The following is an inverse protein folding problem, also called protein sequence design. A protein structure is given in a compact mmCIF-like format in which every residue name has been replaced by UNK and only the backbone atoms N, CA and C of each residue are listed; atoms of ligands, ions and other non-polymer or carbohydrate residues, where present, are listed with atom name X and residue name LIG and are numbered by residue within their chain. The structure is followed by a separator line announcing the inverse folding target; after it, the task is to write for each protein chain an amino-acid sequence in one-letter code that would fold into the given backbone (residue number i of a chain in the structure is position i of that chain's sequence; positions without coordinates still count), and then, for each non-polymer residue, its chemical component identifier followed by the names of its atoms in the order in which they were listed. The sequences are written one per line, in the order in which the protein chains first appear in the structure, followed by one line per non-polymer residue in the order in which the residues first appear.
data_IF_729505394634
#
_entry.id   IF_729505394634
#
_cell.length_a   1.000
_cell.length_b   1.000
_cell.length_c   1.000
_cell.angle_alpha   90.00
_cell.angle_beta   90.00
_cell.angle_gamma   90.00
#
_symmetry.space_group_name_H-M   'P 1'
#
loop_
_entity.id
_entity.type
_entity.pdbx_description
1 polymer ?
#
# COMPACT_ATOMS: atom_id res chain seq x y z
N UNK A 1 41.06 -26.78 53.46
CA UNK A 1 41.71 -26.22 52.37
C UNK A 1 40.78 -27.54 51.24
N UNK A 2 40.30 -26.71 50.23
CA UNK A 2 39.81 -25.67 49.35
C UNK A 2 38.61 -25.89 48.48
N UNK A 3 38.28 -24.69 48.63
CA UNK A 3 36.66 -24.44 47.56
C UNK A 3 37.12 -24.61 46.67
N UNK A 4 36.13 -24.97 45.83
CA UNK A 4 35.83 -24.57 44.59
C UNK A 4 34.09 -24.92 44.41
N UNK A 5 33.76 -23.60 44.34
CA UNK A 5 33.47 -22.62 43.36
C UNK A 5 32.60 -23.24 42.12
N UNK A 6 31.03 -22.64 42.87
CA UNK A 6 30.31 -22.61 42.06
C UNK A 6 30.10 -22.20 40.17
N UNK A 7 28.73 -22.74 39.79
CA UNK A 7 28.54 -21.50 38.25
C UNK A 7 28.15 -22.81 37.11
N UNK A 8 26.87 -23.49 36.84
CA UNK A 8 26.57 -23.68 35.60
C UNK A 8 25.01 -24.05 36.16
N UNK A 9 24.45 -22.23 36.37
CA UNK A 9 23.24 -22.58 36.58
C UNK A 9 22.46 -21.59 36.08
N UNK A 10 22.99 -21.45 34.25
CA UNK A 10 22.06 -20.06 33.13
C UNK A 10 22.71 -20.71 32.23
N UNK A 11 22.25 -21.60 31.57
CA UNK A 11 22.20 -21.94 29.99
C UNK A 11 20.62 -22.48 29.68
N UNK A 12 19.96 -21.45 29.84
CA UNK A 12 18.69 -22.09 29.18
C UNK A 12 17.69 -20.92 29.27
N UNK A 13 18.01 -19.46 28.96
CA UNK A 13 16.73 -17.90 29.05
C UNK A 13 17.19 -17.19 28.16
N UNK A 14 17.98 -18.29 27.34
CA UNK A 14 18.03 -17.32 25.70
C UNK A 14 17.96 -18.19 24.79
N UNK A 15 16.90 -18.30 24.07
CA UNK A 15 16.36 -17.35 23.41
C UNK A 15 15.22 -18.29 22.63
N UNK A 16 13.68 -17.64 22.54
CA UNK A 16 12.98 -18.04 21.93
C UNK A 16 12.33 -16.94 20.37
N UNK A 17 13.18 -15.95 20.38
CA UNK A 17 13.41 -14.69 19.66
C UNK A 17 13.42 -15.00 18.20
N UNK A 18 14.78 -16.03 18.04
CA UNK A 18 14.98 -16.11 16.71
C UNK A 18 14.40 -17.20 16.02
N UNK A 19 13.17 -17.97 16.77
CA UNK A 19 12.42 -18.92 15.76
C UNK A 19 11.63 -17.92 15.97
N UNK A 20 10.76 -17.26 16.62
CA UNK A 20 9.30 -15.65 16.14
C UNK A 20 10.44 -14.78 15.14
N UNK A 21 11.15 -14.42 14.99
CA UNK A 21 11.57 -13.63 13.65
C UNK A 21 12.04 -14.41 12.27
N UNK A 22 12.42 -15.70 12.75
CA UNK A 22 11.92 -16.62 11.41
C UNK A 22 10.79 -16.75 10.65
N UNK A 23 9.90 -16.95 11.26
CA UNK A 23 8.15 -17.21 11.16
C UNK A 23 7.21 -15.50 11.31
N UNK A 24 8.02 -14.65 11.46
CA UNK A 24 7.60 -13.56 11.05
C UNK A 24 6.66 -12.93 9.65
N UNK A 25 5.60 -12.23 9.54
CA UNK A 25 4.87 -12.27 8.77
C UNK A 25 5.61 -10.71 8.02
N UNK A 26 6.23 -10.42 6.52
CA UNK A 26 6.80 -10.02 6.45
C UNK A 26 5.96 -8.04 6.47
N UNK A 27 6.72 -7.09 7.00
CA UNK A 27 5.53 -6.20 7.32
C UNK A 27 5.73 -4.85 6.06
N UNK A 28 4.55 -4.70 5.38
CA UNK A 28 4.39 -3.82 4.27
C UNK A 28 4.87 -2.66 4.33
N UNK A 29 5.55 -2.12 3.68
CA UNK A 29 5.91 -0.37 3.26
C UNK A 29 4.95 0.28 4.18
N UNK A 30 4.82 1.33 4.82
CA UNK A 30 4.10 2.18 5.66
C UNK A 30 3.17 3.18 4.51
N UNK A 31 4.36 3.67 3.27
CA UNK A 31 3.88 4.26 2.20
C UNK A 31 2.91 3.38 1.35
N UNK A 32 3.37 1.84 0.95
CA UNK A 32 2.67 1.38 0.62
C UNK A 32 0.87 0.94 0.70
N UNK A 33 0.61 0.84 1.99
CA UNK A 33 -0.13 0.29 2.97
C UNK A 33 -1.25 1.96 2.44
N UNK A 34 -0.57 3.08 3.03
CA UNK A 34 -1.16 4.64 2.38
C UNK A 34 -1.64 4.36 1.09
N UNK A 35 -0.30 3.99 -0.08
CA UNK A 35 -0.88 4.49 -1.25
C UNK A 35 -2.32 3.49 -1.43
N UNK A 36 -2.24 2.14 -1.26
CA UNK A 36 -3.24 1.25 -1.07
C UNK A 36 -4.74 2.10 -0.50
N UNK A 37 -4.67 2.42 0.34
CA UNK A 37 -5.86 3.15 1.06
C UNK A 37 -6.51 4.34 0.63
N UNK A 38 -5.39 4.84 -0.15
CA UNK A 38 -5.78 6.18 -1.18
C UNK A 38 -6.41 5.97 -2.45
N UNK A 39 -6.19 4.72 -2.56
CA UNK A 39 -6.62 4.06 -4.06
C UNK A 39 -8.14 3.17 -3.91
N UNK A 40 -8.26 2.46 -2.77
CA UNK A 40 -9.32 1.83 -2.09
C UNK A 40 -10.75 2.56 -1.83
N UNK A 41 -10.38 4.14 -1.02
CA UNK A 41 -11.34 5.13 -0.90
C UNK A 41 -11.06 6.28 -0.71
N UNK A 42 -9.64 6.93 -0.80
CA UNK A 42 -9.01 7.96 -0.69
C UNK A 42 -9.22 8.15 1.11
N UNK A 43 -8.68 7.52 2.04
CA UNK A 43 -8.82 7.35 2.94
C UNK A 43 -10.20 7.61 4.02
N UNK A 44 -10.89 7.26 2.94
CA UNK A 44 -12.55 7.51 3.74
C UNK A 44 -12.62 6.52 4.86
N UNK A 45 -13.07 6.20 6.31
CA UNK A 45 -13.32 5.63 6.95
C UNK A 45 -14.54 4.87 6.89
N UNK A 46 -15.67 5.85 6.24
CA UNK A 46 -16.63 5.23 6.29
C UNK A 46 -17.73 4.74 4.70
N UNK A 47 -16.54 4.65 4.21
CA UNK A 47 -17.05 4.17 2.30
C UNK A 47 -17.08 2.32 3.08
N UNK A 48 -18.40 2.24 1.99
CA UNK A 48 -19.08 1.24 1.94
C UNK A 48 -19.60 0.53 0.22
N UNK A 49 -18.78 -0.72 -0.65
CA UNK A 49 -19.10 -0.79 -1.61
C UNK A 49 -20.28 -2.52 -1.35
N UNK A 50 -20.91 -2.24 -2.09
CA UNK A 50 -21.95 -3.15 -1.75
C UNK A 50 -22.15 -3.79 -3.27
N UNK A 51 -22.15 -4.90 -3.86
CA UNK A 51 -22.12 -5.47 -5.07
C UNK A 51 -21.88 -4.65 -6.51
N UNK A 52 -20.36 -4.35 -5.77
CA UNK A 52 -19.68 -3.15 -6.68
C UNK A 52 -20.24 -1.76 -7.42
N UNK A 53 -21.43 -1.35 -6.20
CA UNK A 53 -21.80 -0.09 -6.20
C UNK A 53 -21.21 0.43 -4.43
N UNK A 54 -20.48 1.86 -5.05
CA UNK A 54 -19.75 2.81 -3.69
C UNK A 54 -20.65 3.47 -3.47
N UNK A 55 -20.33 3.46 -1.86
CA UNK A 55 -21.33 4.77 -1.25
C UNK A 55 -19.96 5.43 -0.27
N UNK A 56 -20.23 6.41 -0.13
CA UNK A 56 -19.45 7.63 1.06
C UNK A 56 -20.52 8.16 1.73
N UNK A 57 -20.55 7.91 3.01
CA UNK A 57 -21.87 7.89 4.02
C UNK A 57 -20.63 9.22 4.80
N UNK A 58 -21.71 10.28 5.16
CA UNK A 58 -21.15 11.01 6.13
C UNK A 58 -20.68 10.83 7.65
N UNK A 59 -21.54 9.68 8.03
CA UNK A 59 -21.67 9.55 9.37
C UNK A 59 -21.55 8.28 9.48
N UNK A 60 -20.92 7.87 10.81
CA UNK A 60 -20.66 6.51 10.94
C UNK A 60 -21.73 5.56 11.06
N UNK A 61 -23.18 6.30 10.91
CA UNK A 61 -24.64 5.40 11.72
C UNK A 61 -24.85 5.14 10.07
N UNK A 62 -24.96 6.21 9.31
CA UNK A 62 -25.16 5.78 7.70
C UNK A 62 -24.70 4.42 7.21
N UNK A 63 -22.93 4.45 7.51
CA UNK A 63 -22.48 3.33 6.96
C UNK A 63 -22.98 2.27 7.68
N UNK A 64 -23.13 2.28 9.03
CA UNK A 64 -23.70 1.12 9.59
C UNK A 64 -24.45 0.55 8.86
N UNK A 65 -25.84 1.15 9.27
CA UNK A 65 -27.08 1.06 8.16
C UNK A 65 -26.89 0.69 6.76
N UNK A 66 -26.04 0.90 6.10
CA UNK A 66 -25.70 0.15 4.88
C UNK A 66 -25.04 -1.35 4.58
N UNK A 67 -23.98 -1.60 5.69
CA UNK A 67 -23.55 -2.84 6.08
C UNK A 67 -24.45 -3.45 6.49
N UNK A 68 -25.73 -3.28 7.45
CA UNK A 68 -26.35 -4.15 7.76
C UNK A 68 -27.49 -4.79 7.00
N UNK A 69 -28.01 -3.44 6.00
CA UNK A 69 -29.13 -3.80 4.75
C UNK A 69 -28.12 -5.01 3.96
N UNK A 70 -26.39 -4.86 4.04
CA UNK A 70 -26.10 -5.78 2.82
C UNK A 70 -25.59 -7.34 3.86
N UNK A 71 -25.36 -6.96 5.00
CA UNK A 71 -25.68 -8.49 5.45
C UNK A 71 -27.39 -9.14 5.59
N UNK A 72 -28.54 -8.62 5.63
CA UNK A 72 -29.53 -8.76 5.51
C UNK A 72 -30.18 -9.32 4.61
N UNK A 73 -29.06 -8.80 3.19
CA UNK A 73 -29.33 -9.39 1.86
C UNK A 73 -28.58 -10.29 1.10
N UNK A 74 -27.68 -10.74 1.87
CA UNK A 74 -26.36 -11.42 1.77
C UNK A 74 -25.67 -11.42 0.69
N UNK A 75 -25.34 -9.89 0.64
CA UNK A 75 -24.90 -9.25 -0.71
C UNK A 75 -23.35 -9.48 -0.54
N UNK A 76 -22.22 -9.41 -1.07
CA UNK A 76 -20.66 -9.04 -1.17
C UNK A 76 -20.46 -7.92 -0.60
N UNK A 77 -19.84 -7.53 -0.13
CA UNK A 77 -19.52 -5.79 0.48
C UNK A 77 -17.87 -5.37 0.98
N UNK A 78 -17.85 -4.22 0.62
CA UNK A 78 -16.48 -3.97 1.15
C UNK A 78 -16.50 -2.79 2.10
N UNK A 79 -15.78 -2.70 3.05
CA UNK A 79 -16.13 -1.44 4.31
C UNK A 79 -14.83 -0.47 4.91
N UNK A 80 -14.80 0.36 4.45
CA UNK A 80 -13.69 1.53 5.77
C UNK A 80 -12.56 1.62 4.41
N UNK A 81 -11.36 1.97 4.69
CA UNK A 81 -10.31 2.96 4.10
C UNK A 81 -9.71 1.76 3.17
N UNK A 82 -9.18 1.04 4.20
CA UNK A 82 -8.74 -0.51 2.90
C UNK A 82 -9.85 -1.00 2.59
N UNK A 83 -11.20 -0.86 2.60
CA UNK A 83 -11.84 -1.87 1.51
C UNK A 83 -11.83 -3.00 2.07
N UNK A 84 -11.93 -3.30 3.31
CA UNK A 84 -11.99 -5.53 3.54
C UNK A 84 -13.22 -5.64 3.10
N UNK A 85 -12.91 -6.90 2.15
CA UNK A 85 -14.17 -7.64 1.79
C UNK A 85 -14.71 -8.32 3.04
N UNK A 86 -16.17 -8.73 2.81
CA UNK A 86 -16.83 -9.56 3.47
C UNK A 86 -16.60 -10.86 3.29
N UNK A 87 -15.74 -11.53 2.58
CA UNK A 87 -15.17 -12.70 2.66
C UNK A 87 -14.00 -12.94 3.42
N UNK A 88 -13.50 -11.86 3.83
CA UNK A 88 -12.27 -11.96 5.11
C UNK A 88 -13.02 -11.69 5.84
N UNK A 89 -13.86 -11.59 6.08
CA UNK A 89 -14.41 -10.62 7.37
C UNK A 89 -15.14 -11.83 8.04
N UNK A 90 -15.91 -12.75 7.25
CA UNK A 90 -16.25 -14.32 7.49
C UNK A 90 -15.21 -15.42 7.60
N UNK A 91 -14.28 -15.59 6.74
CA UNK A 91 -13.34 -15.83 7.00
C UNK A 91 -12.68 -15.89 8.28
N UNK A 92 -12.24 -14.53 8.90
CA UNK A 92 -11.45 -14.25 10.17
C UNK A 92 -12.23 -14.01 11.36
N UNK A 93 -13.73 -14.35 11.13
CA UNK A 93 -14.34 -13.29 12.38
C UNK A 93 -14.64 -11.99 12.79
N UNK A 94 -14.05 -11.28 11.55
CA UNK A 94 -14.32 -9.68 11.84
C UNK A 94 -15.38 -9.25 12.03
N UNK A 95 -15.43 -8.39 13.24
CA UNK A 95 -17.22 -7.58 12.91
C UNK A 95 -16.74 -6.38 11.73
N UNK A 96 -17.65 -6.38 10.97
CA UNK A 96 -18.05 -5.77 9.69
C UNK A 96 -18.14 -4.27 10.53
N UNK A 97 -18.66 -3.61 11.49
CA UNK A 97 -18.86 -2.58 12.05
C UNK A 97 -17.41 -2.04 12.74
N UNK A 98 -16.92 -3.14 13.35
CA UNK A 98 -15.01 -2.09 13.40
C UNK A 98 -13.99 -2.16 12.44
N UNK A 99 -14.72 -2.51 11.24
CA UNK A 99 -14.07 -1.50 10.44
C UNK A 99 -14.43 -0.22 9.55
N UNK A 100 -15.15 0.13 10.50
CA UNK A 100 -15.09 2.00 10.12
C UNK A 100 -14.40 2.26 11.18
N UNK A 101 -13.97 1.54 11.99
CA UNK A 101 -12.79 2.58 13.23
C UNK A 101 -11.59 2.29 12.06
N UNK A 102 -10.93 3.74 11.55
CA UNK A 102 -9.87 3.50 10.60
C UNK A 102 -8.34 2.80 11.02
N UNK A 103 -7.86 3.05 12.62
CA UNK A 103 -6.55 2.16 12.95
C UNK A 103 -7.14 0.24 12.54
N UNK A 104 -8.48 0.15 13.34
CA UNK A 104 -8.86 -1.22 12.83
C UNK A 104 -8.39 -1.32 11.68
N UNK A 105 -9.17 -0.82 10.54
CA UNK A 105 -8.95 -1.25 9.48
C UNK A 105 -7.86 -1.49 8.82
N UNK A 106 -7.14 -0.64 8.67
CA UNK A 106 -5.70 -0.70 8.67
C UNK A 106 -4.81 -1.59 8.91
N UNK A 107 -4.98 -1.66 10.58
CA UNK A 107 -4.11 -2.82 10.37
C UNK A 107 -4.77 -4.50 9.96
N UNK A 108 -6.28 -4.36 9.63
CA UNK A 108 -6.21 -5.65 9.43
C UNK A 108 -6.35 -5.10 7.66
N UNK A 109 -6.15 -4.65 7.09
CA UNK A 109 -5.54 -4.02 5.57
C UNK A 109 -4.20 -4.41 5.55
N UNK A 110 -3.51 -4.07 6.26
CA UNK A 110 -1.98 -4.39 6.06
C UNK A 110 -1.90 -5.87 6.70
N UNK A 111 -2.65 -6.72 7.50
CA UNK A 111 -2.45 -7.56 7.41
C UNK A 111 -2.86 -8.44 6.54
N UNK A 112 -3.67 -8.22 5.88
CA UNK A 112 -3.93 -8.95 4.39
C UNK A 112 -3.33 -8.81 3.37
N UNK A 113 -2.70 -7.40 3.31
CA UNK A 113 -1.28 -7.31 2.76
C UNK A 113 -0.03 -7.98 2.81
N UNK A 114 0.38 -8.41 4.13
CA UNK A 114 1.43 -9.14 4.70
C UNK A 114 1.11 -10.75 4.00
N UNK A 115 -0.03 -11.16 3.95
CA UNK A 115 -0.31 -12.40 3.89
C UNK A 115 0.13 -12.54 2.17
N UNK A 116 -0.44 -11.79 1.56
CA UNK A 116 -0.26 -11.46 -0.03
C UNK A 116 0.92 -11.67 -0.44
N UNK A 117 1.86 -10.57 0.26
CA UNK A 117 3.60 -10.85 0.49
C UNK A 117 3.88 -12.13 0.77
N UNK A 118 3.89 -12.42 1.50
CA UNK A 118 4.04 -13.47 2.47
C UNK A 118 3.91 -14.93 1.13
N UNK A 119 3.15 -14.74 0.47
CA UNK A 119 2.67 -15.79 -0.50
C UNK A 119 3.52 -14.95 -1.69
N UNK A 120 3.59 -14.64 -2.30
CA UNK A 120 4.18 -13.96 -3.69
C UNK A 120 5.33 -13.18 -3.67
N UNK A 121 6.06 -12.92 -2.47
CA UNK A 121 6.80 -11.84 -2.26
C UNK A 121 6.93 -10.25 -2.11
N UNK A 122 7.56 -9.32 -2.02
CA UNK A 122 6.93 -7.57 -1.94
C UNK A 122 7.34 -7.78 -3.38
N UNK A 123 6.38 -7.28 -4.36
CA UNK A 123 6.28 -6.99 -5.05
C UNK A 123 4.66 -6.68 -6.04
N UNK A 124 4.51 -6.22 -7.11
CA UNK A 124 3.29 -5.55 -7.84
C UNK A 124 2.25 -6.62 -7.98
N UNK A 125 2.73 -8.27 -7.99
CA UNK A 125 1.97 -8.85 -7.88
C UNK A 125 0.92 -9.92 -6.24
N UNK A 126 2.11 -9.20 -5.24
CA UNK A 126 1.27 -9.35 -4.13
C UNK A 126 0.45 -8.34 -4.18
N UNK A 127 0.44 -6.60 -4.36
CA UNK A 127 -0.27 -5.72 -4.76
C UNK A 127 -1.61 -6.29 -5.16
N UNK A 128 -1.43 -6.85 -6.36
CA UNK A 128 -2.44 -7.20 -7.14
C UNK A 128 -3.25 -8.04 -6.57
N UNK A 129 -3.10 -8.74 -5.95
CA UNK A 129 -3.53 -10.20 -5.40
C UNK A 129 -4.37 -9.48 -4.16
N UNK A 130 -4.11 -8.66 -3.31
CA UNK A 130 -4.71 -8.06 -2.35
C UNK A 130 -5.76 -7.62 -3.05
N UNK A 131 -6.19 -7.23 -4.14
CA UNK A 131 -7.51 -6.65 -4.54
C UNK A 131 -8.43 -8.04 -5.10
N UNK A 132 -7.56 -8.59 -6.10
CA UNK A 132 -8.33 -9.32 -6.49
C UNK A 132 -7.31 -10.66 -7.28
N UNK A 133 -8.00 -12.00 -7.16
CA UNK A 133 -7.65 -13.44 -7.51
C UNK A 133 -7.16 -13.30 -9.22
N UNK A 134 -7.91 -12.62 -9.75
CA UNK A 134 -8.18 -12.54 -11.03
C UNK A 134 -6.35 -11.84 -11.67
N UNK A 135 -5.89 -12.14 -12.75
CA UNK A 135 -4.41 -12.01 -12.74
C UNK A 135 -4.37 -10.70 -13.97
N UNK A 136 -5.92 -10.23 -14.52
CA UNK A 136 -5.56 -9.16 -14.82
C UNK A 136 -6.27 -7.76 -14.48
N UNK A 137 -7.72 -7.88 -13.55
CA UNK A 137 -7.79 -6.92 -12.53
C UNK A 137 -6.73 -6.54 -11.46
N UNK A 138 -5.87 -7.89 -10.67
CA UNK A 138 -4.83 -7.90 -10.13
C UNK A 138 -3.52 -6.89 -10.97
N UNK A 139 -3.45 -6.81 -11.96
CA UNK A 139 -2.54 -5.91 -12.51
C UNK A 139 -2.95 -4.53 -13.02
N UNK A 140 -4.25 -4.29 -13.41
CA UNK A 140 -5.13 -3.23 -13.68
C UNK A 140 -4.87 -2.15 -12.15
N UNK A 141 -5.07 -2.88 -11.12
CA UNK A 141 -5.09 -2.41 -9.72
C UNK A 141 -3.97 -1.45 -9.55
N UNK A 142 -2.60 -2.90 -9.13
CA UNK A 142 -1.90 -2.63 -8.90
C UNK A 142 -0.66 -1.39 -9.45
N UNK A 143 -1.23 -0.98 -11.12
CA UNK A 143 -0.67 -0.27 -11.64
C UNK A 143 -1.30 1.44 -10.98
N UNK A 144 -2.49 1.34 -10.69
CA UNK A 144 -3.36 2.44 -10.09
C UNK A 144 -2.07 2.94 -8.15
N UNK A 145 -2.69 1.67 -7.68
CA UNK A 145 -1.72 1.57 -6.50
C UNK A 145 -0.33 2.40 -6.83
N UNK A 146 0.57 1.92 -7.87
CA UNK A 146 2.11 2.36 -7.68
C UNK A 146 1.55 4.09 -8.25
N UNK A 147 1.07 4.47 -8.59
CA UNK A 147 1.03 6.00 -9.17
C UNK A 147 0.65 6.82 -7.96
N UNK A 148 -0.49 6.44 -7.25
CA UNK A 148 -0.27 7.21 -5.48
C UNK A 148 1.03 6.55 -4.76
N UNK A 149 1.86 6.01 -4.87
CA UNK A 149 2.61 5.21 -4.23
C UNK A 149 3.89 6.20 -4.35
N UNK A 150 4.31 6.14 -6.04
CA UNK A 150 5.28 7.02 -6.60
C UNK A 150 5.10 8.73 -6.23
N UNK A 151 3.87 9.43 -6.26
CA UNK A 151 3.56 10.59 -5.74
C UNK A 151 3.91 10.78 -4.66
N UNK A 152 3.61 9.92 -3.65
CA UNK A 152 3.93 9.94 -1.96
C UNK A 152 5.47 10.35 -2.19
N UNK A 153 6.15 9.55 -2.69
CA UNK A 153 7.69 9.33 -3.13
C UNK A 153 8.74 10.72 -3.15
N UNK A 154 7.85 11.36 -4.46
CA UNK A 154 7.90 12.57 -4.57
C UNK A 154 7.58 14.05 -3.98
N UNK A 155 6.41 14.15 -3.43
CA UNK A 155 6.25 14.76 -2.40
C UNK A 155 7.08 15.13 -0.97
N UNK A 156 7.38 13.83 -0.57
CA UNK A 156 8.72 13.69 0.65
C UNK A 156 9.98 14.09 0.17
N UNK A 157 10.70 14.52 -1.11
CA UNK A 157 11.27 14.87 -1.86
C UNK A 157 11.14 16.67 -1.55
N UNK A 158 10.15 16.96 -1.89
CA UNK A 158 9.86 18.17 -1.73
C UNK A 158 10.00 19.09 -0.36
N UNK A 159 9.87 18.18 0.74
CA UNK A 159 9.40 18.40 1.97
C UNK A 159 10.85 18.01 2.82
N UNK A 160 11.67 18.17 2.13
CA UNK A 160 13.33 17.82 2.72
C UNK A 160 13.45 19.07 2.73
N UNK A 161 14.57 19.56 3.92
CA UNK A 161 14.28 21.01 4.31
C UNK A 161 15.25 21.27 3.32
N UNK A 162 15.06 22.40 2.53
CA UNK A 162 15.97 23.68 1.49
C UNK A 162 16.96 23.92 2.91
N UNK A 163 18.18 23.29 3.10
CA UNK A 163 19.41 23.89 3.83
C UNK A 163 19.30 25.84 3.15
N UNK A 164 18.78 26.88 3.68
CA UNK A 164 19.30 27.47 3.59
C UNK A 164 20.41 28.58 3.26
N UNK A 165 21.30 28.56 2.44
CA UNK A 165 22.67 29.11 1.63
C UNK A 165 22.37 30.53 1.78
N UNK A 166 22.49 30.80 2.90
CA UNK A 166 22.53 32.38 3.00
C UNK A 166 23.67 32.82 1.61
N UNK A 167 22.71 33.24 0.70
CA UNK A 167 24.28 34.12 -0.18
C UNK A 167 24.29 35.61 -0.05
N UNK A 168 25.30 35.72 0.30
CA UNK A 168 25.79 37.27 0.37
C UNK A 168 25.57 38.47 -1.16
N UNK A 169 24.96 39.26 -0.87
CA UNK A 169 25.08 40.38 -1.74
C UNK A 169 26.55 40.54 -2.03
N UNK A 170 26.08 40.98 -3.68
CA UNK A 170 26.25 41.98 -4.45
C UNK A 170 27.08 41.46 -5.85
N UNK A 171 25.78 42.06 -6.59
CA UNK A 171 26.09 42.83 -7.59
C UNK A 171 24.87 43.46 -8.48
N UNK A 172 24.88 44.87 -8.80
CA UNK A 172 23.29 45.02 -9.69
C UNK A 172 23.39 44.84 -11.28
N UNK A 173 22.83 45.07 -11.69
CA UNK A 173 22.88 45.80 -13.57
C UNK A 173 21.72 45.29 -13.90
N UNK A 174 20.29 46.04 -13.90
CA UNK A 174 19.53 45.92 -14.95
C UNK A 174 19.71 46.51 -16.73
N UNK A 175 19.33 46.64 -17.28
CA UNK A 175 17.75 47.03 -17.96
C UNK A 175 17.32 45.84 -18.87
N UNK A 176 15.93 45.92 -18.85
CA UNK A 176 14.89 46.23 -19.94
C UNK A 176 14.55 44.74 -21.10
N UNK A 177 13.54 44.18 -20.82
CA UNK A 177 12.54 44.05 -21.30
C UNK A 177 12.56 43.45 -23.28
N UNK A 178 12.09 42.47 -23.20
CA UNK A 178 10.97 41.92 -23.88
C UNK A 178 10.33 41.05 -24.13
N UNK A 179 8.77 40.93 -24.64
CA UNK A 179 7.97 40.30 -24.66
C UNK A 179 7.59 39.39 -25.42
N UNK A 180 7.38 37.90 -25.28
CA UNK A 180 6.09 37.59 -26.34
C UNK A 180 5.64 36.22 -25.97
N UNK A 181 4.19 35.94 -26.07
CA UNK A 181 2.78 34.78 -25.93
C UNK A 181 3.25 34.30 -26.60
N UNK A 182 2.98 32.97 -27.01
CA UNK A 182 2.51 31.74 -27.77
C UNK A 182 1.38 30.86 -27.56
N UNK A 183 0.07 30.64 -27.57
CA UNK A 183 -0.30 29.58 -27.45
C UNK A 183 -0.25 28.34 -28.12
N UNK A 184 0.16 27.04 -27.90
CA UNK A 184 -0.09 26.01 -28.89
C UNK A 184 -1.07 24.61 -28.20
N UNK A 185 -2.01 24.24 -28.42
CA UNK A 185 -2.74 23.10 -27.34
C UNK A 185 -2.54 22.14 -28.06
N UNK A 186 -3.05 21.13 -27.02
CA UNK A 186 -2.23 19.63 -26.64
C UNK A 186 -3.03 19.15 -27.75
N UNK A 187 -2.10 18.43 -28.67
CA UNK A 187 -2.35 17.54 -30.09
C UNK A 187 -1.86 15.88 -29.45
N UNK A 188 -2.76 14.99 -29.18
CA UNK A 188 -2.72 13.59 -29.01
C UNK A 188 -1.67 13.14 -29.39
N UNK A 189 -0.91 12.56 -29.11
CA UNK A 189 -0.52 11.25 -29.97
C UNK A 189 0.02 9.59 -29.08
N UNK A 190 -0.87 8.65 -29.02
CA UNK A 190 -0.44 7.40 -28.58
C UNK A 190 1.35 7.35 -28.48
N UNK A 191 2.18 6.86 -27.36
CA UNK A 191 2.99 6.55 -27.32
C UNK A 191 3.21 5.15 -26.83
N UNK A 192 3.93 4.47 -27.76
CA UNK A 192 4.18 2.81 -27.68
C UNK A 192 5.11 2.69 -25.76
N UNK A 193 4.53 2.00 -25.15
CA UNK A 193 5.16 2.22 -23.81
C UNK A 193 6.15 1.23 -23.81
N UNK A 194 7.73 1.24 -24.43
CA UNK A 194 8.62 0.77 -23.79
C UNK A 194 9.79 2.11 -23.11
N UNK A 195 8.80 2.50 -21.68
CA UNK A 195 9.63 3.42 -21.47
C UNK A 195 10.47 2.58 -20.13
N UNK A 196 11.68 3.09 -19.87
CA UNK A 196 12.36 2.02 -18.77
C UNK A 196 12.12 2.99 -17.73
N UNK A 197 11.98 2.19 -16.79
CA UNK A 197 11.43 3.06 -15.58
C UNK A 197 12.70 3.04 -14.54
N UNK A 198 13.39 4.09 -14.73
CA UNK A 198 14.76 4.37 -14.00
C UNK A 198 13.76 5.44 -12.62
N UNK A 199 13.84 4.64 -11.78
CA UNK A 199 13.82 5.01 -10.30
C UNK A 199 12.80 3.64 -9.39
N UNK A 200 12.61 3.01 -9.95
CA UNK A 200 11.98 1.63 -9.30
C UNK A 200 12.86 0.70 -8.74
N UNK A 201 13.14 0.43 -7.24
CA UNK A 201 14.12 -0.77 -7.13
C UNK A 201 13.79 -1.89 -7.11
N UNK A 202 12.02 -2.39 -7.24
CA UNK A 202 11.87 -3.81 -7.25
C UNK A 202 10.29 -3.41 -8.67
N UNK A 203 11.43 -4.12 -10.12
CA UNK A 203 10.22 -4.35 -11.20
C UNK A 203 10.72 -5.62 -11.20
N UNK A 204 9.42 -6.37 -11.49
CA UNK A 204 9.38 -7.36 -12.21
C UNK A 204 10.56 -8.53 -12.51
N UNK A 205 10.78 -8.77 -11.85
CA UNK A 205 11.84 -10.24 -12.41
C UNK A 205 10.48 -11.73 -12.28
N UNK A 206 10.25 -12.22 -13.62
CA UNK A 206 9.69 -13.50 -13.47
C UNK A 206 10.77 -14.21 -12.72
N UNK A 207 11.00 -15.50 -12.36
CA UNK A 207 11.46 -16.70 -11.91
C UNK A 207 11.83 -17.30 -13.41
N UNK A 208 13.09 -17.70 -13.87
CA UNK A 208 13.19 -18.53 -14.78
C UNK A 208 12.84 -19.59 -14.91
N UNK A 209 11.64 -20.06 -15.34
CA UNK A 209 10.80 -21.00 -15.55
C UNK A 209 11.84 -21.77 -16.29
N UNK A 210 12.12 -22.85 -15.15
CA UNK A 210 12.54 -24.49 -16.08
C UNK A 210 12.20 -24.68 -17.35
N UNK A 211 12.29 -24.58 -18.50
CA UNK A 211 11.39 -25.24 -19.84
C UNK A 211 11.54 -26.91 -19.64
N UNK A 212 10.46 -27.03 -19.49
CA UNK A 212 9.85 -28.67 -19.29
C UNK A 212 10.10 -28.77 -20.86
N UNK A 213 10.94 -29.47 -21.52
CA UNK A 213 10.83 -30.06 -22.81
C UNK A 213 9.64 -30.98 -23.18
N UNK A 214 9.13 -30.18 -24.56
CA UNK A 214 8.37 -31.56 -25.02
C UNK A 214 9.49 -32.29 -26.06
N UNK A 215 9.87 -33.89 -25.34
CA UNK A 215 9.91 -35.11 -26.41
C UNK A 215 9.04 -35.97 -25.69
#
# INVERSE_FOLDING_TARGET
MKKILTLVALLCLHTPTVAAELYAKPEPPAQLVEAIALQESGLNPFAVNIAGRSYSPATREKAEQLIQRAIAAGLSFDVGKMQINSWWMERYGIDPLSLLDPATNERWGTWILAEEIARHGLNWKAVGKYHSPDPERGRRYAWLVYRHYAGLGASRIQEAPCVEQKVDSQNLSDPRGTRTDQSIGPQGGAVPFHVQQKGVPWVFRPKPGTSGGKD
#
